data_IF_612678806840
#
_entry.id   IF_612678806840
#
_cell.length_a   1.000
_cell.length_b   1.000
_cell.length_c   1.000
_cell.angle_alpha   90.00
_cell.angle_beta   90.00
_cell.angle_gamma   90.00
#
_symmetry.space_group_name_H-M   'P 1'
#
loop_
_entity.id
_entity.type
_entity.pdbx_description
1 polymer ?
#
# COMPACT_ATOMS: atom_id res chain seq x y z
N UNK A 1 -6.59 10.97 8.85
CA UNK A 1 -6.00 11.64 7.38
C UNK A 1 -6.73 10.36 6.28
N UNK A 2 -7.15 11.81 5.12
CA UNK A 2 -7.51 10.61 3.68
C UNK A 2 -7.02 9.55 2.95
N UNK A 3 -5.37 9.70 3.39
CA UNK A 3 -4.88 9.21 2.34
C UNK A 3 -4.29 8.08 3.28
N UNK A 4 -3.75 6.18 3.48
CA UNK A 4 -3.32 5.90 3.92
C UNK A 4 -1.88 5.68 3.53
N UNK A 5 -1.20 6.47 2.35
CA UNK A 5 0.17 6.78 2.29
C UNK A 5 -0.21 7.96 1.30
N UNK A 6 1.32 9.01 0.95
CA UNK A 6 1.70 9.93 0.51
C UNK A 6 3.45 9.60 0.07
N UNK A 7 3.46 9.98 -0.46
CA UNK A 7 5.29 11.04 -1.18
C UNK A 7 5.40 11.74 -2.01
N UNK A 8 6.10 12.23 -2.32
CA UNK A 8 7.02 13.10 -2.53
C UNK A 8 8.14 12.91 -4.23
N UNK A 9 7.59 13.08 -5.41
CA UNK A 9 7.99 12.63 -6.33
C UNK A 9 8.61 13.68 -7.22
N UNK A 10 9.96 14.02 -7.61
CA UNK A 10 9.64 15.51 -8.89
C UNK A 10 8.99 16.68 -8.11
N UNK A 11 8.81 16.96 -7.43
CA UNK A 11 7.89 18.37 -6.70
C UNK A 11 6.34 18.01 -6.70
N UNK A 12 6.29 16.49 -7.26
CA UNK A 12 4.64 16.12 -7.34
C UNK A 12 4.46 15.60 -6.11
N UNK A 13 3.14 15.65 -5.60
CA UNK A 13 2.56 14.73 -4.47
C UNK A 13 1.70 13.51 -5.09
N UNK A 14 2.09 12.35 -4.89
CA UNK A 14 1.52 11.20 -4.70
C UNK A 14 0.85 10.62 -3.96
N UNK A 15 -0.15 9.99 -3.51
CA UNK A 15 -0.59 9.40 -2.30
C UNK A 15 -2.09 8.22 -2.93
N UNK A 16 -1.94 7.01 -2.29
CA UNK A 16 -2.86 6.41 -2.04
C UNK A 16 -4.15 6.44 -1.48
N UNK A 17 -5.29 7.16 -1.78
CA UNK A 17 -6.26 7.65 -0.84
C UNK A 17 -7.24 6.19 -0.33
N UNK A 18 -7.62 6.58 0.93
CA UNK A 18 -8.85 5.59 1.34
C UNK A 18 -9.71 5.24 0.69
N UNK A 19 -9.95 6.26 0.25
CA UNK A 19 -11.57 6.14 -0.89
C UNK A 19 -11.82 4.71 -2.40
N UNK A 20 -9.88 5.40 -2.66
CA UNK A 20 -10.01 4.50 -3.85
C UNK A 20 -9.70 2.85 -3.70
N UNK A 21 -9.65 2.28 -2.35
CA UNK A 21 -9.71 1.21 -1.86
C UNK A 21 -10.58 0.34 -1.58
N UNK A 22 -11.15 1.63 -1.11
CA UNK A 22 -12.67 1.28 -0.28
C UNK A 22 -13.67 0.70 -1.68
N UNK A 23 -13.65 1.93 -2.66
CA UNK A 23 -14.24 1.78 -4.02
C UNK A 23 -13.47 0.36 -4.69
N UNK A 24 -12.44 -0.02 -4.71
CA UNK A 24 -12.50 -1.46 -5.36
C UNK A 24 -12.73 -2.78 -3.96
N UNK A 25 -12.86 -2.70 -3.27
CA UNK A 25 -13.37 -3.29 -1.57
C UNK A 25 -14.68 -3.59 -1.86
N UNK A 26 -15.76 -2.45 -2.48
CA UNK A 26 -17.01 -2.27 -2.36
C UNK A 26 -17.80 -3.25 -3.30
N UNK A 27 -16.80 -3.67 -4.98
CA UNK A 27 -16.96 -4.16 -5.93
C UNK A 27 -16.49 -5.91 -5.65
N UNK A 28 -16.49 -6.70 -4.49
CA UNK A 28 -16.39 -7.69 -4.26
C UNK A 28 -15.01 -8.18 -4.64
N UNK A 29 -13.84 -7.23 -4.82
CA UNK A 29 -12.63 -7.38 -5.55
C UNK A 29 -11.90 -7.48 -4.41
N UNK A 30 -10.31 -8.28 -4.21
CA UNK A 30 -9.38 -7.88 -3.46
C UNK A 30 -8.11 -6.13 -4.15
N UNK A 31 -8.16 -5.38 -3.65
CA UNK A 31 -7.23 -4.25 -3.80
C UNK A 31 -5.93 -4.60 -3.20
N UNK A 32 -5.16 -4.64 -4.59
CA UNK A 32 -3.65 -5.25 -4.20
C UNK A 32 -3.36 -3.39 -4.81
N UNK A 33 -2.13 -3.56 -3.27
CA UNK A 33 -1.59 -2.38 -3.43
C UNK A 33 -0.34 -2.62 -3.46
N UNK A 34 0.39 -2.00 -4.49
CA UNK A 34 1.95 -1.96 -4.79
C UNK A 34 2.81 -0.84 -3.96
N UNK A 35 3.76 -1.16 -2.91
CA UNK A 35 3.95 -0.04 -2.19
C UNK A 35 5.26 -0.67 -1.78
N UNK A 36 6.02 0.85 -1.73
CA UNK A 36 7.16 0.33 -0.99
C UNK A 36 7.52 0.03 0.49
N UNK A 37 8.72 0.35 0.82
CA UNK A 37 8.90 -0.01 2.63
C UNK A 37 8.30 1.21 3.58
N UNK A 38 8.58 2.38 3.22
CA UNK A 38 7.12 3.36 3.65
C UNK A 38 6.41 3.24 3.98
N UNK A 39 5.51 2.79 2.41
CA UNK A 39 4.45 2.96 1.92
C UNK A 39 3.72 1.78 3.03
N UNK A 40 4.25 0.84 3.26
CA UNK A 40 4.03 -0.62 4.15
C UNK A 40 3.97 0.32 5.71
N UNK A 41 5.22 0.73 6.18
CA UNK A 41 5.30 1.15 7.34
C UNK A 41 4.34 2.35 7.97
N UNK A 42 3.63 2.98 7.10
CA UNK A 42 2.26 4.06 6.81
C UNK A 42 1.22 3.17 7.12
N UNK A 43 0.66 2.55 5.95
CA UNK A 43 -0.20 1.38 6.13
C UNK A 43 -0.51 0.76 7.46
N UNK A 44 0.36 -0.02 7.83
CA UNK A 44 0.41 -0.62 9.35
C UNK A 44 -0.19 0.31 10.36
N UNK A 45 -0.26 1.87 10.07
CA UNK A 45 -0.73 2.43 11.51
C UNK A 45 -1.99 3.06 10.70
N UNK A 46 -2.74 2.44 9.86
CA UNK A 46 -3.73 2.72 9.37
C UNK A 46 -4.53 1.91 10.10
N UNK A 47 -6.12 1.42 10.02
CA UNK A 47 -7.38 0.91 10.28
C UNK A 47 -7.85 -0.10 8.83
N UNK A 48 -6.93 -0.09 8.34
CA UNK A 48 -6.94 -0.88 6.91
C UNK A 48 -6.59 -2.26 7.44
N UNK A 49 -7.50 -3.04 7.23
CA UNK A 49 -7.05 -4.84 7.49
C UNK A 49 -6.33 -5.54 6.28
N UNK A 50 -4.84 -4.91 6.32
CA UNK A 50 -4.36 -5.85 4.87
C UNK A 50 -3.78 -6.38 4.87
N UNK A 51 -3.39 -7.36 4.50
CA UNK A 51 -2.41 -9.12 4.01
C UNK A 51 -1.17 -8.63 3.84
N UNK A 52 -0.25 -8.77 4.34
CA UNK A 52 0.93 -8.10 4.06
C UNK A 52 1.54 -9.30 3.17
N UNK A 53 2.09 -9.25 1.89
CA UNK A 53 2.76 -10.41 1.53
C UNK A 53 4.20 -10.35 1.71
N UNK A 54 5.24 -10.62 1.68
CA UNK A 54 6.94 -10.29 1.50
C UNK A 54 7.43 -11.61 0.93
N UNK A 55 7.46 -11.30 -0.54
CA UNK A 55 8.40 -12.61 -1.08
C UNK A 55 9.91 -11.82 -1.22
N UNK A 56 10.69 -13.38 -0.77
CA UNK A 56 12.10 -13.37 -0.55
C UNK A 56 12.26 -14.16 -1.10
N UNK A 57 13.67 -14.59 -1.99
CA UNK A 57 14.46 -15.79 -2.46
C UNK A 57 14.55 -16.72 -1.80
N UNK A 58 14.70 -18.08 -1.75
CA UNK A 58 15.00 -19.15 -1.49
C UNK A 58 16.48 -18.82 -0.52
N UNK A 59 17.51 -18.37 -1.64
CA UNK A 59 18.69 -17.99 -1.08
C UNK A 59 19.55 -16.78 -1.34
N UNK A 60 20.31 -15.99 -0.85
CA UNK A 60 20.77 -14.92 -1.96
C UNK A 60 22.57 -15.61 -2.27
N UNK A 61 22.85 -16.81 -2.71
CA UNK A 61 23.47 -17.51 -3.54
C UNK A 61 22.99 -17.49 -5.20
N UNK A 62 23.92 -17.41 -5.33
CA UNK A 62 23.31 -17.61 -7.38
C UNK A 62 23.98 -18.81 -7.45
#
# INVERSE_FOLDING_TARGET
GEFLETTEFSTNLYGTSKKAVQDVAQTGRICLLDVDKQGIKNIRNTDLNALFICITPPSYEI
#
